data_IF_457257318999
#
_entry.id   IF_457257318999
#
_cell.length_a   1.000
_cell.length_b   1.000
_cell.length_c   1.000
_cell.angle_alpha   90.00
_cell.angle_beta   90.00
_cell.angle_gamma   90.00
#
_symmetry.space_group_name_H-M   'P 1'
#
loop_
_entity.id
_entity.type
_entity.pdbx_description
1 polymer ?
#
# COMPACT_ATOMS: atom_id res chain seq x y z
N UNK A 1 13.46 -6.92 -11.99
CA UNK A 1 11.59 -7.33 -11.22
C UNK A 1 10.83 -8.59 -11.83
N UNK A 2 10.20 -9.14 -11.04
CA UNK A 2 8.97 -10.31 -11.94
C UNK A 2 8.24 -9.73 -12.55
N UNK A 3 7.76 -10.36 -13.80
CA UNK A 3 7.17 -10.04 -14.67
C UNK A 3 5.95 -9.53 -14.53
N UNK A 4 5.12 -10.52 -13.22
CA UNK A 4 3.92 -10.18 -12.75
C UNK A 4 4.06 -9.05 -12.07
N UNK A 5 4.32 -8.63 -11.07
CA UNK A 5 5.28 -7.88 -10.47
C UNK A 5 4.82 -6.34 -11.50
N UNK A 6 5.64 -6.32 -12.17
CA UNK A 6 5.74 -5.22 -13.59
C UNK A 6 4.74 -5.21 -14.11
N UNK A 7 3.70 -5.70 -14.28
CA UNK A 7 2.60 -6.22 -14.76
C UNK A 7 0.83 -5.22 -13.82
N UNK A 8 1.70 -5.76 -12.54
CA UNK A 8 0.74 -4.89 -11.25
C UNK A 8 0.47 -3.34 -11.25
N UNK A 9 2.57 -3.24 -11.34
CA UNK A 9 2.82 -1.76 -11.04
C UNK A 9 2.41 -0.72 -12.20
N UNK A 10 2.43 -1.70 -13.59
CA UNK A 10 1.76 -0.62 -14.64
C UNK A 10 0.17 -0.91 -14.80
N UNK A 11 -0.03 -1.68 -14.58
CA UNK A 11 -1.80 -1.98 -14.03
C UNK A 11 -2.11 -0.79 -13.09
N UNK A 12 -1.48 -0.21 -12.14
CA UNK A 12 -1.82 0.37 -10.86
C UNK A 12 -1.40 1.78 -11.52
N UNK A 13 -0.68 2.73 -11.81
CA UNK A 13 -0.12 3.33 -13.09
C UNK A 13 -1.14 3.67 -13.63
N UNK A 14 -1.57 3.03 -14.84
CA UNK A 14 -2.83 3.40 -15.60
C UNK A 14 -4.00 3.61 -14.55
N UNK A 15 -4.28 2.85 -14.13
CA UNK A 15 -5.47 3.42 -13.11
C UNK A 15 -5.50 4.30 -12.88
N UNK A 16 -4.21 5.36 -11.91
CA UNK A 16 -3.98 6.60 -11.44
C UNK A 16 -4.43 7.81 -12.50
N UNK A 17 -3.38 7.47 -13.65
CA UNK A 17 -3.39 8.21 -14.74
C UNK A 17 -4.59 8.17 -15.61
N UNK A 18 -5.62 7.33 -15.16
CA UNK A 18 -6.71 7.60 -16.16
C UNK A 18 -7.95 8.67 -15.09
N UNK A 19 -7.13 8.85 -13.53
CA UNK A 19 -8.13 9.62 -13.00
C UNK A 19 -6.76 10.93 -12.61
N UNK A 20 -5.97 11.28 -12.51
CA UNK A 20 -4.94 12.70 -12.04
C UNK A 20 -3.92 12.40 -13.42
N UNK A 21 -3.61 13.79 -13.94
CA UNK A 21 -2.87 14.02 -15.16
C UNK A 21 -1.73 13.23 -14.41
N UNK A 22 -0.79 13.36 -15.49
CA UNK A 22 0.71 12.95 -15.63
C UNK A 22 0.89 13.83 -15.40
N UNK A 23 2.19 13.71 -14.24
CA UNK A 23 2.85 14.88 -14.08
C UNK A 23 4.40 14.31 -14.68
N UNK A 24 4.86 15.74 -14.89
CA UNK A 24 6.05 15.86 -15.87
C UNK A 24 7.20 14.97 -15.82
N UNK A 25 8.09 14.93 -16.61
CA UNK A 25 9.32 13.93 -16.54
C UNK A 25 10.33 14.37 -15.10
N UNK A 26 10.58 13.08 -14.50
CA UNK A 26 11.30 13.70 -13.37
C UNK A 26 12.44 14.00 -13.53
N UNK A 27 13.54 14.81 -13.48
CA UNK A 27 14.69 15.22 -13.46
C UNK A 27 15.68 13.78 -13.80
N UNK A 28 17.15 13.27 -13.88
CA UNK A 28 17.69 12.66 -13.34
C UNK A 28 17.71 12.28 -12.28
N UNK A 29 17.69 11.19 -11.44
CA UNK A 29 17.75 11.13 -9.95
C UNK A 29 19.19 10.95 -9.45
N UNK A 30 19.34 11.38 -8.69
CA UNK A 30 20.41 12.03 -7.85
C UNK A 30 21.00 11.34 -6.71
N UNK A 31 22.10 10.44 -6.25
CA UNK A 31 22.08 9.90 -5.01
C UNK A 31 22.40 11.43 -3.97
N UNK A 32 22.26 10.75 -2.83
CA UNK A 32 21.81 11.74 -1.40
C UNK A 32 22.68 10.89 -0.42
N UNK A 33 22.86 11.83 0.98
CA UNK A 33 22.85 10.96 1.95
C UNK A 33 21.72 12.24 2.34
N UNK A 34 20.77 11.28 3.72
CA UNK A 34 19.54 11.47 4.19
C UNK A 34 20.77 13.37 4.85
N UNK A 35 21.01 13.17 5.37
CA UNK A 35 21.88 14.45 5.90
C UNK A 35 21.58 15.83 5.01
N UNK A 36 22.29 15.72 3.71
CA UNK A 36 22.21 16.53 2.54
C UNK A 36 20.80 16.99 1.99
N UNK A 37 19.72 16.15 2.29
CA UNK A 37 18.38 16.47 2.13
C UNK A 37 17.32 17.25 3.28
N UNK A 38 17.81 17.47 4.56
CA UNK A 38 17.58 17.63 5.68
C UNK A 38 17.01 19.27 5.74
N UNK A 39 17.84 19.92 4.97
CA UNK A 39 17.15 22.13 4.77
C UNK A 39 16.24 21.67 3.68
N UNK A 40 16.59 20.96 2.54
CA UNK A 40 15.38 20.96 1.41
C UNK A 40 13.95 20.46 1.97
N UNK A 41 13.86 19.74 2.67
CA UNK A 41 12.59 19.48 3.21
C UNK A 41 12.07 19.81 4.46
N UNK A 42 10.32 20.13 4.71
CA UNK A 42 9.91 20.78 5.89
C UNK A 42 9.13 19.42 6.24
N UNK A 43 9.14 18.27 5.62
CA UNK A 43 8.23 16.68 6.29
C UNK A 43 8.92 15.99 5.49
N UNK A 44 9.06 14.64 5.94
CA UNK A 44 9.53 13.42 5.71
C UNK A 44 8.63 12.57 5.81
N UNK A 45 7.76 11.54 5.02
CA UNK A 45 7.22 10.65 5.34
C UNK A 45 8.15 9.11 5.05
N UNK A 46 7.55 8.14 5.54
CA UNK A 46 8.50 7.27 5.66
C UNK A 46 7.87 5.90 5.39
N UNK A 47 7.91 4.61 4.17
CA UNK A 47 7.24 3.33 4.60
C UNK A 47 8.04 2.59 5.79
N UNK A 48 7.75 1.95 6.09
CA UNK A 48 7.89 1.51 7.45
C UNK A 48 8.69 -0.04 6.87
N UNK A 49 8.08 -1.26 6.51
CA UNK A 49 8.67 -2.67 5.73
C UNK A 49 9.19 -2.86 4.83
N UNK A 50 10.55 -2.78 4.83
CA UNK A 50 11.28 -2.49 3.95
C UNK A 50 12.08 -1.28 3.81
N UNK A 51 11.78 -0.20 4.21
CA UNK A 51 12.13 1.37 4.41
C UNK A 51 13.42 1.36 5.92
N UNK A 52 12.32 1.45 6.71
CA UNK A 52 13.01 1.71 8.32
C UNK A 52 13.52 0.21 9.12
N UNK A 53 11.88 -0.70 8.79
CA UNK A 53 12.46 -2.10 9.32
C UNK A 53 11.68 -3.46 8.67
N UNK A 54 11.73 -4.50 9.33
CA UNK A 54 11.20 -5.61 8.60
C UNK A 54 10.38 -6.03 9.69
N UNK A 55 10.23 -7.45 9.33
CA UNK A 55 9.32 -8.55 10.09
C UNK A 55 10.45 -8.56 12.03
N UNK A 56 9.58 -9.02 12.52
CA UNK A 56 9.92 -9.27 14.06
C UNK A 56 10.91 -8.03 14.65
N UNK A 57 12.09 -7.86 15.19
CA UNK A 57 12.64 -7.06 15.95
C UNK A 57 13.72 -6.24 14.49
N UNK A 58 14.19 -6.76 13.50
CA UNK A 58 14.83 -6.14 12.45
C UNK A 58 14.65 -4.66 12.31
N UNK A 59 15.91 -3.96 11.96
CA UNK A 59 15.39 -2.40 12.25
C UNK A 59 16.95 -2.41 11.29
N UNK A 60 16.98 -1.82 9.79
CA UNK A 60 17.45 -1.82 8.86
C UNK A 60 19.06 -0.76 9.24
N UNK A 61 19.62 -0.57 9.04
CA UNK A 61 21.27 -0.44 9.39
C UNK A 61 20.96 1.92 9.24
N UNK A 62 21.42 2.50 9.64
CA UNK A 62 21.15 4.14 9.89
C UNK A 62 19.69 4.66 10.14
N UNK A 63 18.49 3.30 9.76
CA UNK A 63 17.41 3.97 9.92
C UNK A 63 16.94 4.61 11.16
N UNK A 64 17.44 4.66 12.41
CA UNK A 64 17.04 5.17 13.70
C UNK A 64 17.69 6.39 13.63
N UNK A 65 19.34 6.46 13.08
CA UNK A 65 19.76 7.47 12.62
C UNK A 65 18.92 8.93 11.79
N UNK A 66 18.27 8.34 10.94
CA UNK A 66 17.47 9.24 10.21
C UNK A 66 16.64 9.97 11.38
N UNK A 67 15.64 8.74 11.44
CA UNK A 67 14.46 9.23 12.33
C UNK A 67 14.87 9.92 13.37
N UNK A 68 16.73 9.84 14.61
CA UNK A 68 16.46 10.75 15.45
C UNK A 68 16.77 12.11 14.90
N UNK A 69 17.42 12.38 13.67
CA UNK A 69 18.49 13.68 13.39
C UNK A 69 17.09 14.29 13.18
N UNK A 70 15.85 13.72 12.18
CA UNK A 70 14.69 14.26 11.45
C UNK A 70 14.10 14.70 13.07
N UNK A 71 14.02 14.09 14.03
CA UNK A 71 13.11 14.51 14.84
C UNK A 71 13.77 15.76 15.46
N UNK A 72 15.31 15.73 15.67
CA UNK A 72 16.11 16.25 16.77
C UNK A 72 16.03 18.00 15.98
N UNK A 73 16.10 18.05 14.60
CA UNK A 73 15.62 18.56 13.84
C UNK A 73 14.75 19.62 13.79
N UNK A 74 13.18 18.84 14.53
CA UNK A 74 11.88 18.96 14.15
C UNK A 74 11.22 18.95 13.42
N UNK A 75 11.47 18.59 12.47
CA UNK A 75 10.74 17.89 11.11
C UNK A 75 9.74 16.95 11.16
N UNK A 76 8.07 17.79 10.12
CA UNK A 76 7.33 16.60 10.51
C UNK A 76 7.74 15.30 10.29
N UNK A 77 7.21 14.49 10.83
CA UNK A 77 7.52 12.83 10.01
C UNK A 77 5.91 12.20 9.52
N UNK A 78 6.05 11.48 8.91
CA UNK A 78 5.07 10.35 8.81
C UNK A 78 5.25 9.00 8.68
N UNK A 79 4.49 8.24 9.04
CA UNK A 79 4.87 6.75 8.65
C UNK A 79 3.71 6.67 8.04
N UNK A 80 3.74 5.97 6.52
CA UNK A 80 3.18 5.65 5.54
C UNK A 80 3.29 4.28 5.56
N UNK A 81 2.35 3.40 5.67
CA UNK A 81 2.54 2.20 5.36
C UNK A 81 0.97 1.38 4.70
N UNK A 82 1.65 0.21 3.92
CA UNK A 82 0.23 -0.73 2.92
C UNK A 82 0.14 -1.70 4.00
N UNK A 83 1.06 -1.70 5.25
CA UNK A 83 0.29 -2.71 6.41
C UNK A 83 -0.78 -2.70 6.41
N UNK A 84 -2.26 -3.84 6.16
CA UNK A 84 -3.51 -3.39 6.80
C UNK A 84 -3.68 -4.76 7.98
N UNK A 85 -2.64 -4.84 8.30
CA UNK A 85 -2.27 -6.29 9.27
C UNK A 85 -3.06 -5.71 11.10
N UNK A 86 -3.45 -4.50 11.29
CA UNK A 86 -3.66 -4.03 12.23
C UNK A 86 -4.42 -2.92 12.23
N UNK A 87 -5.07 -1.53 13.04
CA UNK A 87 -5.32 -0.34 13.47
C UNK A 87 -3.59 0.50 13.32
N UNK A 88 -4.11 1.63 13.13
CA UNK A 88 -2.96 2.59 12.87
C UNK A 88 -2.19 2.77 14.50
N UNK A 89 -2.89 2.75 15.60
CA UNK A 89 -2.39 3.15 17.09
C UNK A 89 -1.55 1.49 17.55
N UNK A 90 -1.90 0.50 17.05
CA UNK A 90 -1.09 -1.03 17.21
C UNK A 90 -0.05 -0.60 16.33
N UNK A 91 0.04 -0.49 14.91
CA UNK A 91 0.85 -0.14 14.43
C UNK A 91 2.07 0.91 14.04
N UNK A 92 2.10 1.78 15.30
CA UNK A 92 2.67 3.01 15.71
C UNK A 92 2.96 2.36 17.17
N UNK A 93 3.08 1.67 17.70
CA UNK A 93 2.86 1.07 18.70
C UNK A 93 3.72 -0.24 18.73
N UNK A 94 3.95 -0.81 17.53
CA UNK A 94 4.78 -1.82 16.66
C UNK A 94 5.86 -1.26 15.80
N UNK A 95 5.92 -0.05 15.50
CA UNK A 95 7.25 0.73 15.27
C UNK A 95 8.02 1.31 16.64
N UNK A 96 7.05 1.71 17.49
CA UNK A 96 7.78 2.05 18.53
C UNK A 96 8.82 1.31 19.38
N UNK A 97 8.53 0.33 19.40
CA UNK A 97 9.17 -0.86 19.78
C UNK A 97 10.75 -1.41 18.82
N UNK A 98 10.85 -0.56 17.68
CA UNK A 98 11.78 -0.25 17.02
C UNK A 98 12.67 0.44 17.14
N UNK A 99 12.22 1.54 17.90
CA UNK A 99 12.99 2.67 18.19
C UNK A 99 12.32 3.66 17.47
N UNK A 100 11.31 3.44 16.74
CA UNK A 100 10.26 4.65 15.88
C UNK A 100 9.13 5.08 16.34
N UNK A 101 9.19 6.20 17.47
CA UNK A 101 8.50 6.67 18.02
C UNK A 101 7.06 7.20 17.35
N UNK A 102 6.82 7.02 16.26
CA UNK A 102 5.89 7.82 15.46
C UNK A 102 3.99 7.35 16.46
N UNK A 103 3.51 8.93 16.85
CA UNK A 103 1.97 8.69 17.58
C UNK A 103 0.94 8.32 16.32
N UNK A 104 0.03 7.74 16.96
CA UNK A 104 -0.88 7.25 16.06
C UNK A 104 -1.41 8.69 14.62
N UNK A 105 -1.51 9.51 15.56
CA UNK A 105 -1.56 10.72 14.13
C UNK A 105 -0.62 10.96 13.34
N UNK A 106 0.47 10.15 13.51
CA UNK A 106 1.69 10.50 12.62
C UNK A 106 1.88 8.96 11.59
N UNK A 107 1.04 7.92 11.98
CA UNK A 107 0.96 6.59 11.19
C UNK A 107 -0.43 7.13 10.25
N UNK A 108 0.17 6.83 9.26
CA UNK A 108 -1.29 6.45 8.04
C UNK A 108 -0.99 5.04 7.69
N UNK A 109 -1.89 4.04 7.94
CA UNK A 109 -1.95 3.15 7.11
C UNK A 109 -3.00 2.43 5.82
N UNK A 110 -3.14 1.51 4.82
CA UNK A 110 -4.01 1.75 3.70
C UNK A 110 -5.19 1.01 4.89
N UNK A 111 -5.45 -0.09 5.75
CA UNK A 111 -6.17 -0.50 6.53
C UNK A 111 -7.30 0.72 7.23
N UNK A 112 -6.83 2.06 7.62
CA UNK A 112 -7.52 3.34 8.29
C UNK A 112 -8.34 3.69 7.30
N UNK A 113 -8.02 3.77 5.89
CA UNK A 113 -9.00 4.39 4.84
C UNK A 113 -9.90 3.16 4.79
N UNK A 114 -10.26 2.26 5.00
CA UNK A 114 -11.21 1.68 5.05
C UNK A 114 -12.30 2.56 5.68
N UNK A 115 -12.47 2.92 6.52
CA UNK A 115 -13.80 3.67 6.99
C UNK A 115 -14.05 4.96 5.81
N UNK A 116 -13.35 5.37 5.20
CA UNK A 116 -13.50 6.61 4.07
C UNK A 116 -14.04 6.01 3.59
N UNK A 117 -13.90 4.54 2.38
CA UNK A 117 -14.25 4.17 1.52
C UNK A 117 -15.78 3.45 1.85
N UNK A 118 -15.90 3.30 3.46
CA UNK A 118 -17.44 2.38 3.56
C UNK A 118 -18.48 3.58 3.90
N UNK A 119 -18.00 5.05 4.21
CA UNK A 119 -18.61 6.08 3.60
C UNK A 119 -19.30 6.15 2.10
N UNK A 120 -18.48 6.15 1.64
CA UNK A 120 -18.71 6.49 0.47
C UNK A 120 -19.50 5.19 -0.42
N UNK A 121 -19.06 4.26 -0.08
CA UNK A 121 -20.02 2.90 -0.67
C UNK A 121 -21.19 3.35 0.02
N UNK A 122 -21.56 3.66 1.40
CA UNK A 122 -22.88 3.38 2.08
C UNK A 122 -23.56 4.69 1.76
N UNK A 123 -23.18 5.99 1.20
CA UNK A 123 -23.83 6.91 0.56
C UNK A 123 -24.03 7.40 -1.00
N UNK A 124 -23.94 6.44 -1.86
CA UNK A 124 -24.01 6.09 -3.06
C UNK A 124 -25.52 5.51 -3.22
N UNK A 125 -26.01 6.37 -4.04
CA UNK A 125 -27.77 6.38 -4.63
C UNK A 125 -27.76 4.95 -5.29
N UNK A 126 -28.87 4.38 -4.88
CA UNK A 126 -29.86 3.38 -5.68
C UNK A 126 -29.97 3.88 -7.12
N UNK A 127 -29.45 3.06 -8.10
CA UNK A 127 -29.94 2.56 -9.70
C UNK A 127 -29.03 3.38 -10.27
N UNK A 128 -27.77 3.94 -10.05
CA UNK A 128 -26.90 4.83 -10.75
C UNK A 128 -25.51 3.86 -10.94
N UNK A 129 -26.22 2.66 -12.00
CA UNK A 129 -24.63 2.23 -12.84
C UNK A 129 -24.14 1.57 -12.02
N UNK A 130 -22.61 1.67 -12.33
CA UNK A 130 -21.37 1.11 -11.46
C UNK A 130 -21.34 2.21 -10.12
N UNK A 131 -22.53 1.90 -9.25
CA UNK A 131 -22.41 2.84 -8.12
C UNK A 131 -23.79 2.54 -6.96
N UNK A 132 -24.35 1.32 -7.32
CA UNK A 132 -25.20 0.79 -6.04
C UNK A 132 -24.51 0.63 -4.74
N UNK A 133 -25.31 1.41 -4.11
CA UNK A 133 -25.29 1.33 -1.97
C UNK A 133 -24.98 0.41 -2.12
N UNK A 134 -23.89 -0.38 -1.14
CA UNK A 134 -23.63 -1.15 -0.35
C UNK A 134 -23.40 -1.29 1.04
N UNK A 135 -23.90 -2.61 1.57
CA UNK A 135 -24.29 -2.61 2.68
C UNK A 135 -23.02 -3.35 3.17
N UNK A 136 -21.99 -3.00 3.56
CA UNK A 136 -21.13 -3.47 4.37
C UNK A 136 -20.75 -3.96 5.55
N UNK A 137 -21.56 -4.71 5.72
CA UNK A 137 -21.33 -5.08 7.47
C UNK A 137 -20.89 -6.60 7.38
N UNK A 138 -21.11 -7.41 6.66
CA UNK A 138 -19.92 -8.76 6.16
C UNK A 138 -18.99 -8.70 5.29
N UNK A 139 -17.99 -9.42 5.06
CA UNK A 139 -17.26 -10.24 3.99
C UNK A 139 -16.62 -11.22 3.95
N UNK A 140 -15.98 -11.98 3.03
CA UNK A 140 -15.22 -12.56 2.86
C UNK A 140 -13.63 -12.24 3.30
N UNK A 141 -13.46 -12.75 4.37
CA UNK A 141 -11.60 -12.38 4.65
C UNK A 141 -10.44 -13.30 4.28
N UNK A 142 -9.58 -12.77 3.56
CA UNK A 142 -8.49 -13.26 3.42
C UNK A 142 -7.52 -12.19 4.25
N UNK A 143 -6.36 -13.06 5.30
CA UNK A 143 -5.42 -12.28 5.60
C UNK A 143 -5.09 -12.77 7.66
N UNK A 144 -4.44 -11.95 8.03
CA UNK A 144 -4.31 -12.78 9.51
C UNK A 144 -5.44 -11.96 10.47
N UNK A 145 -5.42 -13.00 11.66
CA UNK A 145 -6.38 -12.76 12.38
C UNK A 145 -6.52 -11.31 12.90
N UNK A 146 -5.37 -10.32 13.14
CA UNK A 146 -4.81 -9.46 13.71
C UNK A 146 -5.84 -8.06 12.45
N UNK A 147 -5.49 -8.43 11.37
CA UNK A 147 -6.15 -7.61 10.43
C UNK A 147 -7.63 -7.61 10.25
N UNK A 148 -8.13 -8.59 11.12
CA UNK A 148 -9.70 -8.24 11.69
C UNK A 148 -9.96 -6.97 12.13
N UNK A 149 -9.23 -6.51 13.30
CA UNK A 149 -9.45 -5.45 13.65
C UNK A 149 -9.54 -4.31 12.67
N UNK A 150 -8.97 -4.32 11.85
CA UNK A 150 -9.53 -3.36 10.87
C UNK A 150 -10.56 -3.46 10.13
N UNK A 151 -11.03 -4.33 9.94
CA UNK A 151 -12.67 -4.53 9.73
C UNK A 151 -13.58 -4.14 10.74
N UNK A 152 -13.74 -4.63 11.96
CA UNK A 152 -14.19 -4.53 13.18
C UNK A 152 -14.00 -3.00 13.69
N UNK A 153 -13.19 -2.35 13.56
CA UNK A 153 -13.12 -0.83 13.41
C UNK A 153 -14.13 0.25 12.30
N UNK A 154 -14.34 -0.48 11.67
CA UNK A 154 -15.86 -0.30 10.71
C UNK A 154 -16.96 -1.07 10.86
N UNK A 155 -17.38 -1.50 11.68
CA UNK A 155 -18.60 -2.16 12.10
C UNK A 155 -18.61 -3.36 10.98
N UNK A 156 -17.37 -3.92 10.15
CA UNK A 156 -17.34 -5.04 9.53
C UNK A 156 -17.10 -6.69 10.17
N UNK A 157 -18.04 -7.28 10.04
CA UNK A 157 -17.81 -9.13 10.29
C UNK A 157 -17.32 -9.58 9.22
N UNK A 158 -16.24 -9.92 9.61
CA UNK A 158 -15.66 -11.41 9.03
C UNK A 158 -16.10 -12.67 8.78
N UNK A 159 -16.84 -12.93 7.83
CA UNK A 159 -17.66 -14.18 7.76
C UNK A 159 -16.63 -15.72 7.94
N UNK A 160 -17.44 -16.91 8.52
CA UNK A 160 -16.61 -17.83 8.94
C UNK A 160 -16.01 -18.24 7.42
N UNK A 161 -14.91 -19.02 7.25
CA UNK A 161 -14.39 -19.64 5.97
C UNK A 161 -15.08 -20.31 5.14
N UNK A 162 -15.81 -20.99 5.76
CA UNK A 162 -16.61 -21.82 5.03
C UNK A 162 -18.38 -21.60 4.59
N UNK A 163 -18.71 -19.94 5.47
CA UNK A 163 -19.94 -19.13 4.87
C UNK A 163 -19.49 -18.33 3.70
N UNK A 164 -20.93 -17.87 2.88
CA UNK A 164 -20.76 -16.94 1.93
C UNK A 164 -21.45 -15.52 2.92
N UNK A 165 -20.60 -13.60 2.43
CA UNK A 165 -21.30 -13.22 2.98
C UNK A 165 -22.80 -13.07 2.18
N UNK A 166 -23.73 -12.17 2.62
CA UNK A 166 -24.84 -11.83 1.91
C UNK A 166 -24.33 -10.84 0.33
N UNK A 167 -23.68 -9.89 0.42
CA UNK A 167 -22.62 -9.16 -0.65
C UNK A 167 -22.10 -9.78 -0.70
N UNK A 168 -21.95 -9.93 -2.54
CA UNK A 168 -20.25 -10.92 -2.50
C UNK A 168 -19.02 -9.83 -2.51
N UNK A 169 -18.44 -9.94 -1.24
CA UNK A 169 -17.54 -8.77 -0.95
C UNK A 169 -16.68 -9.51 -0.15
N UNK A 170 -15.13 -9.59 -0.82
CA UNK A 170 -14.00 -10.40 -0.65
C UNK A 170 -13.17 -9.25 0.00
N UNK A 171 -12.47 -9.10 1.15
CA UNK A 171 -11.56 -8.37 2.09
C UNK A 171 -10.47 -9.27 1.94
N UNK A 172 -9.23 -8.21 1.64
CA UNK A 172 -7.67 -9.01 1.73
C UNK A 172 -6.54 -7.97 2.68
N UNK A 173 -6.39 -8.25 3.26
CA UNK A 173 -4.90 -7.46 4.00
C UNK A 173 -3.92 -8.40 3.52
N UNK A 174 -3.52 -9.77 3.57
CA UNK A 174 -2.16 -10.11 3.16
C UNK A 174 -2.43 -11.64 2.61
N UNK A 175 -1.46 -11.93 1.71
CA UNK A 175 -1.56 -12.93 1.01
C UNK A 175 -1.59 -14.46 2.43
N UNK A 176 -2.28 -14.44 3.04
CA UNK A 176 -2.66 -16.19 3.83
C UNK A 176 -3.72 -16.33 3.37
N UNK A 177 -3.62 -16.98 1.74
CA UNK A 177 -4.73 -18.21 1.63
C UNK A 177 -4.56 -19.43 1.63
N UNK A 178 -5.27 -20.30 1.70
CA UNK A 178 -5.01 -21.62 1.23
C UNK A 178 -6.04 -22.35 0.16
N UNK A 179 -5.46 -23.31 -0.70
CA UNK A 179 -6.65 -23.39 -2.07
C UNK A 179 -7.88 -23.19 -1.38
N UNK A 180 -8.58 -23.65 -0.33
CA UNK A 180 -10.19 -23.51 0.14
C UNK A 180 -10.40 -22.34 -0.09
N UNK A 181 -9.81 -21.51 0.40
CA UNK A 181 -10.05 -20.09 0.67
C UNK A 181 -9.84 -19.41 -0.44
N UNK A 182 -9.15 -19.73 -0.84
CA UNK A 182 -9.06 -18.93 -2.63
C UNK A 182 -10.11 -19.35 -3.33
N UNK A 183 -10.29 -20.42 -3.35
CA UNK A 183 -11.49 -21.08 -4.28
C UNK A 183 -12.64 -20.57 -3.74
N UNK A 184 -12.90 -20.55 -2.42
CA UNK A 184 -14.01 -19.51 -2.41
C UNK A 184 -14.45 -18.30 -2.03
N UNK A 185 -13.08 -17.58 -1.88
CA UNK A 185 -13.10 -15.89 -2.39
C UNK A 185 -13.50 -16.13 -4.05
N UNK A 186 -12.93 -16.88 -4.67
CA UNK A 186 -13.21 -16.65 -6.82
C UNK A 186 -14.57 -17.06 -6.87
N UNK A 187 -15.10 -18.18 -6.12
CA UNK A 187 -16.21 -18.48 -6.08
C UNK A 187 -17.69 -16.85 -5.83
N UNK A 188 -17.34 -16.25 -4.72
CA UNK A 188 -17.57 -15.35 -4.46
C UNK A 188 -17.94 -13.93 -5.26
N UNK A 189 -16.40 -13.76 -6.05
CA UNK A 189 -15.89 -12.94 -6.52
C UNK A 189 -16.40 -13.25 -7.89
N UNK A 190 -17.44 -14.08 -8.31
CA UNK A 190 -18.07 -14.22 -9.91
C UNK A 190 -19.34 -14.40 -9.46
N UNK A 191 -19.73 -14.25 -8.28
CA UNK A 191 -21.34 -13.14 -8.38
C UNK A 191 -21.63 -12.06 -8.78
N UNK A 192 -22.78 -11.95 -9.51
CA UNK A 192 -23.33 -10.12 -9.96
C UNK A 192 -22.74 -9.40 -8.68
N UNK A 193 -22.13 -8.13 -9.23
CA UNK A 193 -21.81 -6.90 -8.59
C UNK A 193 -20.97 -7.26 -7.06
N UNK A 194 -20.16 -8.43 -7.54
CA UNK A 194 -18.92 -8.58 -6.87
C UNK A 194 -18.24 -7.22 -6.38
N UNK A 195 -17.20 -7.56 -5.27
CA UNK A 195 -16.35 -6.31 -4.87
C UNK A 195 -15.25 -7.01 -4.15
N UNK A 196 -13.83 -7.04 -4.80
CA UNK A 196 -13.02 -7.21 -4.03
C UNK A 196 -12.14 -6.02 -3.47
N UNK A 197 -12.05 -5.50 -2.17
CA UNK A 197 -11.45 -4.87 -1.15
C UNK A 197 -10.08 -5.70 -0.99
N UNK A 198 -9.16 -4.53 -1.57
CA UNK A 198 -7.60 -4.76 -1.41
C UNK A 198 -7.09 -4.15 -0.64
N UNK A 199 -6.48 -4.17 0.61
CA UNK A 199 -6.01 -3.17 1.86
C UNK A 199 -4.70 -3.22 1.84
N UNK A 200 -4.31 -4.02 1.09
CA UNK A 200 -2.67 -3.53 1.06
C UNK A 200 -2.11 -4.26 -0.31
N UNK A 201 -2.09 -3.17 -1.11
CA UNK A 201 -1.68 -3.01 -2.74
C UNK A 201 -0.39 -3.78 -3.26
N UNK A 202 1.17 -3.71 -1.82
CA UNK A 202 1.90 -4.14 -2.55
C UNK A 202 2.00 -5.57 -2.79
N UNK A 203 3.01 -5.65 -4.32
CA UNK A 203 2.60 -6.89 -5.01
C UNK A 203 3.88 -7.58 -4.22
N UNK A 204 5.00 -6.79 -4.40
CA UNK A 204 6.19 -7.83 -3.94
C UNK A 204 6.82 -6.99 -2.70
N UNK A 205 7.40 -7.52 -1.52
CA UNK A 205 8.08 -7.15 -0.08
C UNK A 205 9.25 -7.68 -0.04
N UNK A 206 10.52 -7.31 0.23
CA UNK A 206 11.65 -7.71 0.83
C UNK A 206 11.25 -8.85 2.06
N UNK A 207 11.93 -9.79 2.33
CA UNK A 207 12.50 -10.53 3.49
C UNK A 207 13.36 -9.78 3.89
N UNK A 208 13.68 -10.03 5.15
CA UNK A 208 15.28 -9.98 6.13
C UNK A 208 16.05 -10.32 5.24
N UNK A 209 17.25 -9.85 5.16
CA UNK A 209 18.40 -10.47 4.33
C UNK A 209 19.06 -11.26 5.18
N UNK A 210 19.18 -12.69 4.18
CA UNK A 210 20.53 -13.49 4.44
C UNK A 210 21.61 -12.97 5.26
N UNK A 211 22.61 -13.78 6.34
CA UNK A 211 23.81 -13.68 6.32
C UNK A 211 24.62 -13.72 5.24
N UNK A 212 24.14 -13.83 3.82
CA UNK A 212 25.10 -13.18 3.15
C UNK A 212 24.85 -12.14 2.34
N UNK A 213 23.81 -11.69 3.39
CA UNK A 213 23.26 -9.95 2.30
C UNK A 213 22.44 -9.62 1.80
N UNK A 214 22.31 -11.22 1.17
CA UNK A 214 21.21 -10.81 0.13
C UNK A 214 19.58 -10.94 0.37
N UNK A 215 18.76 -9.70 -0.08
CA UNK A 215 17.37 -9.72 -0.06
C UNK A 215 16.96 -10.28 -0.52
N UNK A 216 16.27 -11.52 -0.60
CA UNK A 216 15.20 -12.09 -1.10
C UNK A 216 14.01 -11.29 -1.01
N UNK A 217 13.08 -11.41 -1.99
CA UNK A 217 11.58 -10.62 -2.45
C UNK A 217 10.28 -11.76 -2.76
N UNK A 218 9.31 -11.72 -1.46
CA UNK A 218 8.26 -12.36 -2.04
C UNK A 218 6.99 -11.67 -2.72
N UNK A 219 5.83 -12.98 -3.18
CA UNK A 219 4.67 -11.92 -3.59
C UNK A 219 4.05 -11.87 -2.10
N UNK A 220 3.17 -10.79 -2.30
CA UNK A 220 2.21 -10.40 -1.32
C UNK A 220 0.76 -10.27 -1.58
N UNK A 221 0.36 -9.53 -1.04
CA UNK A 221 -1.55 -8.87 -1.01
C UNK A 221 -1.82 -8.39 -2.71
N UNK A 222 -0.78 -8.13 -3.06
CA UNK A 222 -0.83 -7.00 -4.65
C UNK A 222 -1.52 -7.89 -5.60
N UNK A 223 -0.27 -9.64 -5.57
CA UNK A 223 0.15 -10.35 -6.33
C UNK A 223 -1.36 -11.18 -6.62
N UNK A 224 -1.65 -11.72 -5.11
CA UNK A 224 -2.97 -12.43 -4.68
C UNK A 224 -4.05 -11.83 -5.23
N UNK A 225 -3.84 -10.45 -5.06
CA UNK A 225 -5.37 -9.37 -5.93
C UNK A 225 -5.70 -10.00 -7.15
N UNK A 226 -4.25 -9.70 -7.46
CA UNK A 226 -4.46 -9.63 -9.13
C UNK A 226 -5.14 -11.44 -9.33
N UNK A 227 -4.22 -11.92 -8.98
CA UNK A 227 -4.43 -13.59 -8.89
C UNK A 227 -6.48 -13.82 -8.93
N UNK A 228 -6.53 -13.22 -7.84
CA UNK A 228 -8.00 -13.41 -7.31
C UNK A 228 -8.98 -12.41 -8.47
N UNK A 229 -8.49 -11.43 -8.73
CA UNK A 229 -9.22 -10.27 -10.34
C UNK A 229 -9.42 -11.20 -11.35
N UNK A 230 -8.31 -11.51 -11.68
CA UNK A 230 -8.20 -12.45 -12.94
C UNK A 230 -9.09 -13.71 -13.21
N UNK A 231 -9.24 -14.39 -11.95
CA UNK A 231 -9.70 -15.69 -11.77
C UNK A 231 -10.92 -15.19 -11.79
N UNK A 232 -11.71 -14.24 -11.06
CA UNK A 232 -13.37 -14.15 -11.19
C UNK A 232 -13.59 -13.55 -12.50
N UNK A 233 -13.18 -12.98 -13.72
CA UNK A 233 -13.22 -12.77 -15.00
C UNK A 233 -14.46 -14.43 -15.05
N UNK A 234 -15.61 -13.68 -15.78
CA UNK A 234 -16.96 -15.22 -16.03
C UNK A 234 -17.27 -14.36 -17.37
N UNK A 235 -16.75 -15.19 -18.44
CA UNK A 235 -17.20 -14.84 -19.87
C UNK A 235 -18.54 -15.47 -19.98
N UNK A 236 -19.20 -15.88 -19.56
CA UNK A 236 -20.59 -16.88 -19.45
C UNK A 236 -21.33 -15.46 -19.59
N UNK A 237 -21.29 -14.81 -18.23
CA UNK A 237 -22.16 -13.85 -17.89
C UNK A 237 -21.87 -12.53 -18.59
N UNK A 238 -21.01 -12.09 -19.54
CA UNK A 238 -20.74 -11.26 -19.97
C UNK A 238 -20.08 -10.26 -19.22
N UNK A 239 -19.69 -10.52 -17.82
CA UNK A 239 -19.27 -9.83 -16.68
C UNK A 239 -17.42 -9.82 -17.16
N UNK A 240 -17.27 -8.23 -16.88
CA UNK A 240 -15.65 -7.98 -16.54
C UNK A 240 -15.01 -8.36 -15.40
N UNK A 241 -15.44 -9.47 -14.75
CA UNK A 241 -14.55 -9.31 -13.57
C UNK A 241 -15.13 -8.31 -12.16
N UNK A 242 -14.78 -8.59 -11.31
CA UNK A 242 -15.33 -7.75 -10.29
C UNK A 242 -15.24 -6.37 -9.96
N UNK A 243 -15.47 -5.71 -9.08
CA UNK A 243 -15.27 -4.05 -9.10
C UNK A 243 -14.07 -4.05 -8.07
N UNK A 244 -13.05 -3.41 -8.38
CA UNK A 244 -11.82 -3.69 -7.22
C UNK A 244 -11.38 -2.19 -6.78
N UNK A 245 -11.29 -2.00 -5.48
CA UNK A 245 -10.78 -1.41 -4.47
C UNK A 245 -9.89 -1.15 -4.06
N UNK A 246 -8.62 -0.58 -4.47
CA UNK A 246 -7.37 -0.32 -3.58
C UNK A 246 -7.36 0.36 -2.64
N UNK A 247 -6.55 -0.06 -1.66
CA UNK A 247 -6.05 0.86 -0.43
C UNK A 247 -4.77 1.25 -0.08
N UNK A 248 -4.17 2.54 0.42
CA UNK A 248 -2.81 2.54 0.25
C UNK A 248 -1.96 3.05 -1.03
N UNK A 249 -0.72 3.14 -0.72
CA UNK A 249 0.43 3.26 -1.90
C UNK A 249 0.06 2.54 -2.87
N UNK A 250 0.25 2.99 -4.50
CA UNK A 250 0.44 4.17 -4.62
C UNK A 250 -1.07 5.26 -4.79
N UNK A 251 -2.31 4.70 -4.50
CA UNK A 251 -3.60 5.68 -4.61
C UNK A 251 -3.56 6.75 -3.81
N UNK A 252 -4.85 7.21 -4.55
CA UNK A 252 -4.76 9.05 -4.19
C UNK A 252 -5.40 8.76 -2.98
N UNK A 253 -6.50 8.01 -2.19
CA UNK A 253 -6.64 8.38 -1.09
C UNK A 253 -5.68 8.33 -0.07
N UNK A 254 -4.88 7.47 -0.05
CA UNK A 254 -3.89 7.45 1.46
C UNK A 254 -3.21 8.94 1.29
N UNK A 255 -2.73 9.64 0.08
CA UNK A 255 -2.16 10.86 -0.45
C UNK A 255 -2.97 11.96 0.77
N UNK A 256 -4.22 11.96 0.25
CA UNK A 256 -4.86 12.98 0.64
C UNK A 256 -5.07 12.93 2.02
N UNK A 257 -4.97 11.89 2.71
CA UNK A 257 -5.07 12.00 4.38
C UNK A 257 -3.80 12.25 4.84
N UNK A 258 -2.51 11.78 3.85
CA UNK A 258 -1.02 12.54 4.68
C UNK A 258 -1.39 14.10 4.23
N UNK A 259 -1.68 14.62 3.14
CA UNK A 259 -1.74 16.20 2.55
C UNK A 259 -2.30 16.55 4.16
N UNK A 260 -3.68 15.80 4.17
CA UNK A 260 -4.61 16.65 5.38
C UNK A 260 -3.99 16.42 6.98
N UNK A 261 -2.89 16.15 7.19
CA UNK A 261 -2.07 16.42 7.94
C UNK A 261 -0.56 17.02 7.96
N UNK A 262 -0.55 17.79 6.85
CA UNK A 262 0.61 18.29 6.55
C UNK A 262 0.69 19.74 6.43
N UNK A 263 1.36 20.66 6.99
CA UNK A 263 1.04 22.22 6.66
C UNK A 263 1.18 22.03 4.84
N UNK A 264 0.25 23.53 4.60
CA UNK A 264 -0.08 23.32 3.02
C UNK A 264 1.12 23.11 2.35
N UNK A 265 1.76 24.23 2.55
CA UNK A 265 2.93 24.72 2.24
C UNK A 265 3.97 23.55 1.97
N UNK A 266 4.32 22.56 3.01
CA UNK A 266 5.12 21.78 3.35
C UNK A 266 6.06 21.08 2.22
N UNK A 267 7.42 21.16 1.69
CA UNK A 267 8.12 20.41 0.87
C UNK A 267 8.05 19.03 1.67
N UNK A 268 7.85 18.29 1.00
CA UNK A 268 7.45 16.64 1.35
C UNK A 268 8.53 15.65 0.32
N UNK A 269 9.00 15.04 1.55
CA UNK A 269 9.75 13.92 1.43
C UNK A 269 9.09 12.91 1.32
N UNK A 270 9.07 11.62 0.25
CA UNK A 270 8.87 9.93 0.23
C UNK A 270 9.91 9.55 0.40
N UNK A 271 10.12 8.84 1.47
CA UNK A 271 11.32 7.75 1.60
C UNK A 271 10.58 6.41 1.60
N UNK A 272 10.85 5.76 0.81
CA UNK A 272 10.53 4.18 0.64
C UNK A 272 11.45 3.24 -0.21
N UNK A 273 11.22 1.89 -0.07
CA UNK A 273 11.51 1.04 -1.05
C UNK A 273 11.39 0.59 -2.58
N UNK A 274 10.14 1.06 -2.77
CA UNK A 274 9.36 0.55 -3.97
C UNK A 274 9.21 1.33 -4.80
N UNK A 275 9.46 1.23 -6.02
CA UNK A 275 9.47 1.99 -7.00
C UNK A 275 7.55 2.69 -7.46
N UNK A 276 6.19 1.25 -7.68
CA UNK A 276 5.29 1.01 -7.81
C UNK A 276 4.24 1.29 -7.04
N UNK A 277 4.96 1.60 -5.90
CA UNK A 277 4.20 2.37 -4.48
C UNK A 277 4.57 3.39 -3.92
N UNK A 278 5.74 3.55 -3.53
CA UNK A 278 6.48 4.65 -2.55
C UNK A 278 7.01 5.68 -3.84
N UNK A 279 7.39 5.67 -4.91
CA UNK A 279 7.85 6.25 -5.67
C UNK A 279 6.74 6.76 -6.74
N UNK A 280 6.07 6.21 -7.45
CA UNK A 280 4.48 6.18 -8.05
C UNK A 280 3.63 7.02 -7.19
N UNK A 281 3.89 6.88 -5.60
CA UNK A 281 2.52 7.21 -4.90
C UNK A 281 3.29 9.15 -4.62
N UNK A 282 4.45 8.74 -4.33
CA UNK A 282 4.70 10.43 -4.10
C UNK A 282 4.85 11.59 -5.80
N UNK A 283 4.98 10.98 -6.75
CA UNK A 283 4.34 11.51 -7.42
C UNK A 283 2.60 12.13 -7.87
N UNK A 284 1.91 11.16 -7.26
CA UNK A 284 0.72 11.27 -7.43
C UNK A 284 0.38 12.53 -6.59
N UNK A 285 1.01 12.42 -5.43
CA UNK A 285 0.96 13.04 -4.33
C UNK A 285 1.65 15.20 -4.75
N UNK A 286 2.86 14.65 -5.69
CA UNK A 286 3.04 15.89 -5.61
C UNK A 286 3.92 15.93 -4.89
N UNK A 287 4.64 15.31 -4.38
CA UNK A 287 6.51 14.89 -3.30
C UNK A 287 7.51 14.32 -3.89
N UNK A 288 8.43 15.04 -3.68
CA UNK A 288 9.45 14.86 -4.37
C UNK A 288 9.54 13.36 -3.40
N UNK A 289 10.49 12.00 -4.04
CA UNK A 289 10.58 10.87 -3.34
C UNK A 289 12.40 10.56 -3.65
N UNK A 290 12.09 9.66 -2.48
CA UNK A 290 13.61 9.09 -2.34
C UNK A 290 13.26 7.91 -2.06
N UNK A 291 13.98 6.79 -2.85
CA UNK A 291 14.01 5.43 -3.17
C UNK A 291 15.72 5.22 -2.16
N UNK A 292 14.91 3.72 -1.28
CA UNK A 292 16.48 3.53 -0.61
C UNK A 292 16.93 2.04 -1.30
N UNK A 293 18.10 2.25 -2.20
CA UNK A 293 18.02 0.85 -3.24
C UNK A 293 18.78 0.06 -2.33
N UNK A 294 18.68 -1.06 -3.24
CA UNK A 294 18.89 -2.66 -2.53
C UNK A 294 18.19 -3.25 -1.44
N UNK A 295 16.80 -2.76 -1.15
CA UNK A 295 15.80 -3.55 -0.41
C UNK A 295 14.92 -4.41 -1.40
N UNK A 296 13.57 -3.67 -2.04
CA UNK A 296 12.68 -4.31 -2.75
C UNK A 296 13.42 -3.98 -4.22
N UNK A 297 13.93 -3.30 -4.88
CA UNK A 297 14.46 -3.04 -5.37
C UNK A 297 15.93 -3.24 -5.89
N UNK A 298 16.77 -4.09 -5.96
CA UNK A 298 18.20 -4.79 -6.14
C UNK A 298 18.77 -3.92 -7.04
N UNK A 299 19.85 -2.88 -6.71
CA UNK A 299 20.75 -1.86 -7.10
C UNK A 299 21.02 -2.35 -8.90
N UNK A 300 21.57 -3.72 -8.90
CA UNK A 300 21.83 -4.38 -10.70
C UNK A 300 20.40 -4.19 -11.40
N UNK A 301 19.32 -4.13 -10.81
CA UNK A 301 18.15 -4.46 -11.54
C UNK A 301 17.41 -2.77 -11.76
N UNK A 302 17.40 -1.72 -11.05
CA UNK A 302 16.90 -0.36 -10.84
C UNK A 302 17.08 -0.03 -12.00
N UNK A 303 17.63 0.29 -13.19
CA UNK A 303 17.90 0.65 -14.44
C UNK A 303 16.28 0.30 -15.16
N UNK A 304 16.60 -1.36 -15.11
CA UNK A 304 15.79 -2.11 -16.13
C UNK A 304 14.31 -1.74 -15.48
N UNK A 305 14.19 -1.70 -14.13
CA UNK A 305 12.81 -1.68 -13.35
C UNK A 305 11.93 -0.52 -13.26
N UNK A 306 13.05 0.48 -13.43
CA UNK A 306 12.33 2.66 -14.09
C UNK A 306 12.30 2.28 -15.23
N UNK A 307 13.23 1.60 -16.32
CA UNK A 307 12.59 2.13 -17.74
C UNK A 307 11.47 1.10 -17.95
N UNK A 308 11.20 -0.06 -16.69
CA UNK A 308 10.07 -1.16 -16.85
C UNK A 308 9.02 -0.08 -17.17
N UNK A 309 8.88 0.44 -16.24
CA UNK A 309 7.57 1.58 -15.27
C UNK A 309 7.92 2.18 -15.91
N UNK A 310 8.42 3.27 -16.68
CA UNK A 310 8.47 4.43 -16.60
C UNK A 310 8.49 5.52 -15.73
N UNK A 311 9.15 5.38 -14.67
CA UNK A 311 8.76 5.73 -13.35
C UNK A 311 10.42 5.51 -12.30
N UNK A 312 10.86 7.08 -12.39
CA UNK A 312 12.43 7.47 -10.95
C UNK A 312 11.89 8.13 -10.51
N UNK A 313 12.59 8.23 -9.13
CA UNK A 313 12.54 8.74 -7.83
C UNK A 313 13.23 10.09 -7.78
N UNK A 314 13.49 11.41 -7.05
CA UNK A 314 14.12 12.18 -7.08
C UNK A 314 15.55 12.02 -7.05
N UNK A 315 15.28 10.93 -6.11
CA UNK A 315 17.08 10.78 -5.05
C UNK A 315 17.13 9.35 -5.01
N UNK A 316 18.39 8.96 -4.70
CA UNK A 316 18.13 7.38 -4.38
C UNK A 316 19.49 7.76 -2.97
N UNK A 317 18.68 6.67 -2.20
CA UNK A 317 19.89 7.07 -0.83
C UNK A 317 20.21 5.14 -0.37
#
# INVERSE_FOLDING_TARGET
MEALETEIYLRYKQIIESSVPAGGESPAPRYARMEDLLDRYDAFCFDGYGTLYNRGSFVYDGAQDWYTMLRAAGKQMRLITNAASDVDSVLAADAAKRGFAFSEAETISSGSLLKDLCVELRSRKFGSGLGARRDLHEVYYIGRETGKHVLESCDIKAVAPAAEPVEPIVAMSSAKDTPETYEQAVKILKRPGAILLVLNSDAWAPKIPGDDGITVREPVSGALSERLRRDSVCEANGMAGCETYYLGKPFPAIWNKVKSTLAPDARVLMVGDTLGTDVLGARVAGFDSALVVGRNVPADELEADEKALGIRPDWYL
#
